data_IF_762446655934
#
_entry.id   IF_762446655934
#
_cell.length_a   1.000
_cell.length_b   1.000
_cell.length_c   1.000
_cell.angle_alpha   90.00
_cell.angle_beta   90.00
_cell.angle_gamma   90.00
#
_symmetry.space_group_name_H-M   'P 1'
#
loop_
_entity.id
_entity.type
_entity.pdbx_description
1 polymer ?
#
# COMPACT_ATOMS: atom_id res chain seq x y z
N UNK A 1 -5.44 6.40 9.53
CA UNK A 1 -4.93 5.63 8.41
C UNK A 1 -5.87 6.16 7.14
N UNK A 2 -5.12 6.38 5.98
CA UNK A 2 -5.73 6.90 4.81
C UNK A 2 -5.26 5.79 3.40
N UNK A 3 -6.44 4.98 2.97
CA UNK A 3 -6.22 4.23 1.78
C UNK A 3 -5.98 5.04 0.48
N UNK A 4 -4.72 5.34 0.05
CA UNK A 4 -4.77 6.18 -1.09
C UNK A 4 -5.87 5.62 -2.35
N UNK A 5 -5.76 5.03 -2.45
CA UNK A 5 -6.50 4.15 -3.49
C UNK A 5 -7.96 4.25 -3.59
N UNK A 6 -8.57 5.01 -2.40
CA UNK A 6 -10.02 4.74 -2.58
C UNK A 6 -10.29 6.25 -2.21
N UNK A 7 -9.52 6.99 -2.67
CA UNK A 7 -9.61 8.69 -2.76
C UNK A 7 -9.77 9.13 -3.58
N UNK A 8 -10.30 9.94 -3.71
CA UNK A 8 -10.72 11.34 -4.92
C UNK A 8 -9.51 12.46 -4.68
N UNK A 9 -8.71 12.83 -5.86
CA UNK A 9 -7.77 13.22 -6.23
C UNK A 9 -7.86 14.72 -5.67
N UNK A 10 -8.91 15.53 -5.63
CA UNK A 10 -9.15 16.97 -5.58
C UNK A 10 -9.15 16.58 -3.71
N UNK A 11 -9.48 15.83 -3.60
CA UNK A 11 -9.98 15.93 -1.64
C UNK A 11 -9.12 15.67 -1.29
N UNK A 12 -8.34 14.34 -1.61
CA UNK A 12 -7.33 13.96 -1.40
C UNK A 12 -5.38 15.03 -1.12
N UNK A 13 -5.50 15.74 -1.98
CA UNK A 13 -4.68 16.46 -2.21
C UNK A 13 -5.21 18.28 -0.96
N UNK A 14 -6.63 18.57 -0.97
CA UNK A 14 -7.07 19.35 0.24
C UNK A 14 -6.59 18.90 1.20
N UNK A 15 -6.21 17.52 1.65
CA UNK A 15 -6.28 16.36 3.02
C UNK A 15 -4.26 16.54 3.24
N UNK A 16 -3.90 16.42 2.26
CA UNK A 16 -2.05 16.47 2.71
C UNK A 16 -1.62 17.94 2.50
N UNK A 17 -1.82 18.74 1.78
CA UNK A 17 -1.52 19.75 2.11
C UNK A 17 -2.00 20.91 3.54
N UNK A 18 -2.50 20.07 4.37
CA UNK A 18 -2.74 21.04 5.89
C UNK A 18 -1.63 20.51 6.63
N UNK A 19 -0.78 19.84 6.70
CA UNK A 19 0.61 19.34 7.55
C UNK A 19 0.94 18.57 7.00
N UNK A 20 2.37 18.32 7.36
CA UNK A 20 3.28 17.18 6.73
C UNK A 20 2.49 15.89 7.45
N UNK A 21 2.37 15.23 6.17
CA UNK A 21 1.89 13.86 6.48
C UNK A 21 3.52 12.74 5.70
N UNK A 22 2.95 12.00 6.37
CA UNK A 22 3.98 10.36 6.24
C UNK A 22 3.28 9.39 5.75
N UNK A 23 3.54 9.23 4.31
CA UNK A 23 3.42 7.94 3.83
C UNK A 23 3.85 6.82 3.54
N UNK A 24 2.93 5.60 4.06
CA UNK A 24 3.53 4.31 4.21
C UNK A 24 3.61 3.70 2.40
N UNK A 25 4.46 3.08 2.19
CA UNK A 25 4.52 2.44 0.91
C UNK A 25 4.82 0.55 1.06
N UNK A 26 3.72 0.16 1.18
CA UNK A 26 4.10 -1.20 1.04
C UNK A 26 4.66 -2.02 -0.16
N UNK A 27 5.62 -3.04 0.39
CA UNK A 27 6.98 -3.11 -0.58
C UNK A 27 6.70 -4.84 -0.57
N UNK A 28 6.31 -5.64 -0.99
CA UNK A 28 6.57 -7.25 -1.13
C UNK A 28 7.11 -7.69 -2.82
N UNK A 29 7.38 -8.98 -3.17
CA UNK A 29 7.73 -9.85 -4.09
C UNK A 29 6.86 -10.51 -4.88
N UNK A 30 7.59 -11.36 -6.10
CA UNK A 30 7.01 -12.51 -6.55
C UNK A 30 8.14 -12.83 -6.30
N UNK A 31 7.82 -14.12 -5.87
CA UNK A 31 9.23 -15.10 -5.12
C UNK A 31 8.57 -16.73 -5.09
N UNK A 32 9.58 -17.46 -5.02
CA UNK A 32 9.03 -19.21 -4.96
C UNK A 32 9.17 -19.37 -3.16
N UNK A 33 7.84 -19.31 -2.26
CA UNK A 33 7.36 -20.13 -1.33
C UNK A 33 7.44 -21.74 -1.10
N UNK A 34 7.95 -22.38 -2.12
CA UNK A 34 7.10 -23.66 -2.41
C UNK A 34 5.95 -24.16 -2.81
N UNK A 35 5.54 -25.73 -2.77
CA UNK A 35 4.38 -25.75 -3.30
C UNK A 35 3.34 -25.40 -2.46
N UNK A 36 3.37 -25.30 -1.05
CA UNK A 36 2.43 -24.86 0.03
C UNK A 36 1.68 -23.30 0.12
N UNK A 37 2.63 -22.27 -1.22
CA UNK A 37 2.31 -21.24 -0.41
C UNK A 37 2.41 -20.14 -1.91
N UNK A 38 1.47 -19.89 -2.33
CA UNK A 38 1.54 -18.92 -3.55
C UNK A 38 2.60 -17.68 -3.56
N UNK A 39 3.49 -17.38 -4.92
CA UNK A 39 4.64 -16.35 -5.54
C UNK A 39 4.12 -14.96 -4.63
N UNK A 40 3.12 -14.48 -4.26
CA UNK A 40 2.50 -13.16 -4.05
C UNK A 40 2.42 -13.19 -2.38
N UNK A 41 3.44 -13.87 -2.10
CA UNK A 41 2.41 -14.15 0.06
C UNK A 41 3.07 -13.26 0.27
N UNK A 42 4.84 -12.69 -0.11
CA UNK A 42 4.64 -11.07 0.93
C UNK A 42 4.42 -10.08 0.33
N UNK A 43 3.89 -9.75 -1.11
CA UNK A 43 2.97 -8.60 -1.26
C UNK A 43 1.66 -9.14 -0.65
N UNK A 44 1.06 -10.30 -0.14
CA UNK A 44 -0.24 -9.90 0.30
C UNK A 44 0.07 -9.81 2.16
N UNK A 45 0.93 -10.31 2.30
CA UNK A 45 1.27 -10.15 3.62
C UNK A 45 1.43 -8.59 4.13
N UNK A 46 2.02 -7.49 3.28
CA UNK A 46 2.35 -6.24 3.64
C UNK A 46 0.87 -5.04 3.27
N UNK A 47 0.08 -5.89 2.63
CA UNK A 47 -1.02 -4.85 2.23
C UNK A 47 -1.70 -4.94 3.07
#
# INVERSE_FOLDING_TARGET
>A
MMIIRDQFDPDLRKKIKKKKQTAIIPVGSIEQHGPHLPISTDSDIVT
#
